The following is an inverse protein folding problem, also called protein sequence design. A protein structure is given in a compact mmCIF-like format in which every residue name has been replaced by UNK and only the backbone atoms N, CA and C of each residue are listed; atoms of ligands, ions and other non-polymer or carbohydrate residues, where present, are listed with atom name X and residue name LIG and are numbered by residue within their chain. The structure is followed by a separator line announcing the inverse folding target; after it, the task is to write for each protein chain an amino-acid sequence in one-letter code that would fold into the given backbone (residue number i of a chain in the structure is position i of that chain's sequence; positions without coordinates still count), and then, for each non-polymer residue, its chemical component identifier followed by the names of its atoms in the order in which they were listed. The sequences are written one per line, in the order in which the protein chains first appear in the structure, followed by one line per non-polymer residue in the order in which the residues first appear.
data_IF_571278738542
#
_entry.id   IF_571278738542
#
_cell.length_a   1.000
_cell.length_b   1.000
_cell.length_c   1.000
_cell.angle_alpha   90.00
_cell.angle_beta   90.00
_cell.angle_gamma   90.00
#
_symmetry.space_group_name_H-M   'P 1'
#
loop_
_entity.id
_entity.type
_entity.pdbx_description
1 polymer ?
#
# COMPACT_ATOMS: atom_id res chain seq x y z
N UNK A 1 -0.41 -24.21 0.06
CA UNK A 1 -0.68 -23.18 -0.17
C UNK A 1 -0.71 -22.19 -1.44
N UNK A 2 -0.36 -22.71 -2.46
CA UNK A 2 0.05 -22.23 -3.76
C UNK A 2 -1.11 -22.48 -4.51
N UNK A 3 -2.16 -23.16 -4.29
CA UNK A 3 -3.48 -23.84 -4.39
C UNK A 3 -4.45 -23.18 -4.39
N UNK A 4 -4.75 -22.44 -3.09
CA UNK A 4 -5.56 -21.08 -2.79
C UNK A 4 -5.72 -19.84 -2.93
N UNK A 5 -3.95 -19.54 -3.07
CA UNK A 5 -3.44 -18.33 -3.60
C UNK A 5 -3.97 -17.91 -4.43
N UNK A 6 -3.55 -18.55 -5.76
CA UNK A 6 -4.32 -18.56 -7.19
C UNK A 6 -5.20 -17.98 -7.58
N UNK A 7 -6.31 -19.06 -6.93
CA UNK A 7 -7.47 -19.32 -7.19
C UNK A 7 -9.13 -18.59 -7.33
N UNK A 8 -8.23 -17.32 -5.93
CA UNK A 8 -9.34 -16.43 -5.42
C UNK A 8 -8.35 -15.06 -5.95
N UNK A 9 -7.61 -14.58 -6.29
CA UNK A 9 -7.07 -13.43 -7.48
C UNK A 9 -8.47 -12.98 -7.84
N UNK A 10 -9.51 -12.46 -7.44
CA UNK A 10 -9.82 -11.40 -8.13
C UNK A 10 -9.75 -10.39 -9.11
N UNK A 11 -10.05 -10.14 -10.13
CA UNK A 11 -10.06 -8.52 -11.09
C UNK A 11 -8.97 -7.69 -10.67
N UNK A 12 -9.49 -7.63 -8.98
CA UNK A 12 -9.25 -6.25 -8.25
C UNK A 12 -7.96 -6.71 -7.82
N UNK A 13 -7.07 -7.53 -8.02
CA UNK A 13 -5.96 -8.23 -7.25
C UNK A 13 -4.75 -8.77 -8.25
N UNK A 14 -4.93 -8.96 -9.48
CA UNK A 14 -4.69 -9.15 -10.50
C UNK A 14 -3.15 -8.74 -10.77
N UNK A 15 -2.64 -7.66 -9.82
CA UNK A 15 -1.43 -6.73 -9.73
C UNK A 15 -0.68 -7.11 -8.52
N UNK A 16 -0.94 -8.08 -7.79
CA UNK A 16 0.04 -9.02 -7.00
C UNK A 16 0.97 -10.12 -7.20
N UNK A 17 2.27 -9.92 -6.81
CA UNK A 17 3.32 -11.02 -7.47
C UNK A 17 3.95 -11.23 -6.24
N UNK A 18 5.30 -11.81 -6.71
CA UNK A 18 6.29 -12.19 -5.46
C UNK A 18 5.84 -13.22 -4.78
N UNK A 19 4.71 -13.97 -5.00
CA UNK A 19 4.58 -15.75 -4.33
C UNK A 19 5.80 -16.50 -4.44
N UNK A 20 6.54 -16.97 -5.23
CA UNK A 20 7.30 -17.58 -5.81
C UNK A 20 9.12 -17.29 -4.57
N UNK A 21 8.78 -15.96 -4.74
CA UNK A 21 10.31 -15.20 -3.34
C UNK A 21 9.84 -15.89 -2.63
N UNK A 22 8.70 -15.47 -2.02
CA UNK A 22 8.21 -16.27 -0.40
C UNK A 22 8.56 -17.63 -0.48
N UNK A 23 7.66 -18.33 -1.42
CA UNK A 23 7.68 -19.83 -1.66
C UNK A 23 9.56 -20.46 -1.45
N UNK A 24 10.37 -20.01 -1.90
CA UNK A 24 11.55 -19.93 -2.17
C UNK A 24 12.16 -19.79 -0.86
N UNK A 25 11.56 -18.94 -0.01
CA UNK A 25 12.08 -18.37 1.46
C UNK A 25 11.52 -19.21 2.56
N UNK A 26 10.81 -19.58 2.19
CA UNK A 26 9.82 -20.60 3.17
C UNK A 26 10.57 -21.89 3.12
N UNK A 27 10.59 -22.57 1.91
CA UNK A 27 11.78 -23.48 1.45
C UNK A 27 13.14 -23.66 2.12
N UNK A 28 13.46 -22.92 2.17
CA UNK A 28 15.20 -22.96 2.55
C UNK A 28 14.93 -22.47 4.27
N UNK A 29 14.17 -22.17 4.60
CA UNK A 29 13.76 -21.75 6.11
C UNK A 29 13.17 -23.18 6.71
N UNK A 30 12.49 -23.70 5.72
CA UNK A 30 12.27 -24.78 6.87
C UNK A 30 13.27 -25.94 6.63
N UNK A 31 14.42 -25.98 5.94
CA UNK A 31 15.12 -27.06 5.75
C UNK A 31 16.01 -26.77 6.90
N UNK A 32 15.96 -25.51 8.01
CA UNK A 32 16.71 -24.88 9.41
C UNK A 32 16.27 -25.03 10.54
N UNK A 33 14.93 -24.92 10.29
CA UNK A 33 13.75 -24.80 11.60
C UNK A 33 12.44 -25.41 10.95
N UNK A 34 12.38 -26.83 11.00
CA UNK A 34 10.60 -27.42 10.32
C UNK A 34 9.63 -27.03 11.02
N UNK A 35 9.07 -26.43 10.84
CA UNK A 35 7.55 -25.88 11.54
C UNK A 35 7.32 -24.94 12.44
N UNK A 36 8.79 -23.89 12.50
CA UNK A 36 8.79 -23.43 13.34
C UNK A 36 8.03 -22.00 12.79
N UNK A 37 8.35 -21.44 11.62
CA UNK A 37 8.23 -20.18 11.08
C UNK A 37 7.06 -19.77 10.21
N UNK A 38 5.92 -19.43 10.82
CA UNK A 38 4.88 -19.06 10.16
C UNK A 38 5.15 -18.36 8.77
N UNK A 39 4.20 -18.44 7.71
CA UNK A 39 4.30 -17.98 6.44
C UNK A 39 3.80 -16.22 6.78
N UNK A 40 2.99 -16.01 7.84
CA UNK A 40 2.60 -15.09 8.09
C UNK A 40 3.76 -13.89 8.61
N UNK A 41 4.75 -14.53 9.02
CA UNK A 41 6.36 -13.66 10.05
C UNK A 41 6.54 -13.50 8.77
N UNK A 42 6.97 -14.58 7.76
CA UNK A 42 7.80 -14.38 6.33
C UNK A 42 7.76 -13.52 5.23
N UNK A 43 6.06 -13.55 5.37
CA UNK A 43 5.70 -12.20 4.24
C UNK A 43 5.85 -10.71 4.92
N UNK A 44 5.84 -11.08 6.57
CA UNK A 44 6.17 -9.53 7.45
C UNK A 44 7.88 -9.19 7.64
N UNK A 45 8.49 -10.08 7.65
CA UNK A 45 9.83 -9.74 7.42
C UNK A 45 10.27 -9.99 5.63
N UNK A 46 9.79 -10.06 5.10
CA UNK A 46 10.20 -10.21 3.49
C UNK A 46 9.92 -8.64 3.17
N UNK A 47 8.41 -7.78 3.48
CA UNK A 47 8.53 -6.55 3.49
C UNK A 47 9.36 -6.11 4.56
N UNK A 48 9.81 -5.79 5.36
CA UNK A 48 10.78 -4.85 6.04
C UNK A 48 12.24 -5.32 5.31
N UNK A 49 12.32 -6.36 4.82
CA UNK A 49 13.60 -6.40 4.40
C UNK A 49 14.09 -5.76 2.63
N UNK A 50 12.97 -5.84 2.02
CA UNK A 50 12.55 -5.44 1.30
C UNK A 50 12.57 -3.91 1.10
N UNK A 51 11.98 -2.71 2.01
CA UNK A 51 11.79 -1.31 2.17
C UNK A 51 13.77 -1.38 2.53
N UNK A 52 14.26 -2.06 3.49
CA UNK A 52 15.45 -1.81 3.56
C UNK A 52 16.42 -1.83 2.12
N UNK A 53 16.12 -2.87 1.60
CA UNK A 53 17.40 -2.97 0.44
C UNK A 53 16.66 -2.10 0.00
N UNK A 54 15.83 -1.46 -0.18
CA UNK A 54 15.27 -0.05 -1.46
C UNK A 54 15.91 1.32 -0.56
N UNK A 55 16.62 1.00 0.16
CA UNK A 55 17.86 2.29 0.88
C UNK A 55 16.62 3.13 2.09
N UNK A 56 16.33 1.79 2.87
CA UNK A 56 15.37 2.99 3.93
C UNK A 56 15.94 2.32 5.35
N UNK A 57 15.71 2.62 6.64
CA UNK A 57 15.94 2.29 8.13
C UNK A 57 15.41 0.76 8.17
N UNK A 58 15.73 -0.33 8.65
CA UNK A 58 15.70 -1.32 8.96
C UNK A 58 14.54 -0.85 10.40
N UNK A 59 13.33 -1.80 10.57
CA UNK A 59 12.44 -1.16 11.41
C UNK A 59 12.07 -3.19 12.01
N UNK A 60 11.84 -2.85 13.64
CA UNK A 60 11.40 -4.14 14.18
C UNK A 60 10.08 -4.63 13.90
N UNK A 61 9.93 -6.02 13.72
CA UNK A 61 8.89 -6.84 13.24
C UNK A 61 8.26 -7.61 14.42
N UNK A 62 7.53 -7.56 14.50
CA UNK A 62 6.73 -8.84 15.34
C UNK A 62 6.57 -9.93 15.08
N UNK A 63 7.34 -11.17 15.96
CA UNK A 63 7.19 -12.17 16.20
C UNK A 63 5.96 -13.25 16.26
N UNK A 64 5.94 -14.30 15.88
CA UNK A 64 4.69 -15.03 16.59
C UNK A 64 3.69 -14.82 15.98
N UNK A 65 2.78 -14.77 14.66
CA UNK A 65 1.58 -14.72 14.06
C UNK A 65 1.73 -16.12 13.13
N UNK A 66 0.46 -16.34 13.48
CA UNK A 66 0.30 -17.92 13.13
C UNK A 66 -0.24 -17.86 11.63
N UNK A 67 -0.24 -18.82 11.03
CA UNK A 67 -1.40 -19.11 9.64
C UNK A 67 -3.02 -19.19 9.54
N UNK A 68 -3.35 -18.51 8.76
CA UNK A 68 -4.52 -18.83 8.81
C UNK A 68 -4.59 -20.16 8.08
N UNK A 69 -6.46 -20.63 8.71
CA UNK A 69 -6.81 -21.40 7.80
C UNK A 69 -7.68 -21.42 6.82
N UNK A 70 -7.82 -20.44 6.46
CA UNK A 70 -8.93 -19.46 5.48
C UNK A 70 -8.26 -18.29 5.07
N UNK A 71 -8.79 -18.75 3.51
CA UNK A 71 -8.75 -17.80 2.87
C UNK A 71 -10.00 -16.94 2.00
N UNK A 72 -10.04 -15.78 2.01
CA UNK A 72 -11.55 -15.15 2.03
C UNK A 72 -11.64 -13.95 1.23
N UNK A 73 -12.24 -14.06 -0.27
CA UNK A 73 -12.77 -13.20 -1.23
C UNK A 73 -13.11 -12.10 -0.77
N UNK A 74 -14.37 -11.90 0.19
CA UNK A 74 -14.90 -11.11 0.56
C UNK A 74 -14.59 -9.81 1.55
N UNK A 75 -13.11 -10.87 2.29
CA UNK A 75 -11.99 -9.71 3.06
C UNK A 75 -11.71 -9.10 1.96
N UNK A 76 -11.27 -9.54 0.75
CA UNK A 76 -10.01 -9.01 -0.05
C UNK A 76 -11.26 -7.81 -0.55
N UNK A 77 -12.37 -8.05 -0.71
CA UNK A 77 -13.27 -6.92 -1.19
C UNK A 77 -13.22 -6.10 -0.64
N UNK A 78 -12.73 -6.08 0.72
CA UNK A 78 -13.37 -4.75 1.67
C UNK A 78 -11.61 -3.84 1.29
N UNK A 79 -10.82 -4.13 0.64
CA UNK A 79 -9.73 -3.31 0.62
C UNK A 79 -10.02 -2.19 -0.50
N UNK A 80 -9.08 -0.84 -0.03
CA UNK A 80 -9.01 0.58 -0.78
C UNK A 80 -8.47 0.14 -2.17
N UNK A 81 -10.05 0.80 -3.08
CA UNK A 81 -9.74 1.64 -4.56
C UNK A 81 -8.73 2.03 -4.85
N UNK A 82 -7.96 2.45 -5.95
CA UNK A 82 -7.51 3.28 -6.72
C UNK A 82 -8.12 4.47 -6.51
N UNK A 83 -9.26 4.63 -6.73
CA UNK A 83 -10.36 5.88 -6.76
C UNK A 83 -11.07 6.02 -5.99
N UNK A 84 -11.17 5.32 -4.73
CA UNK A 84 -11.44 5.65 -3.61
C UNK A 84 -11.73 6.89 -3.14
N UNK A 85 -12.61 8.04 -2.39
CA UNK A 85 -12.52 9.36 -2.15
C UNK A 85 -11.73 9.06 -0.95
N UNK A 86 -11.57 10.61 -0.47
CA UNK A 86 -10.68 10.91 0.58
C UNK A 86 -11.53 10.09 1.80
N UNK A 87 -12.53 10.65 1.99
CA UNK A 87 -13.87 9.95 3.49
C UNK A 87 -13.88 8.21 3.02
N UNK A 88 -13.83 7.69 1.94
CA UNK A 88 -13.57 6.17 1.67
C UNK A 88 -12.67 5.77 2.50
N UNK A 89 -11.16 6.42 2.17
CA UNK A 89 -10.34 6.08 2.65
C UNK A 89 -10.04 5.74 4.01
N UNK A 90 -10.70 7.14 4.32
CA UNK A 90 -10.39 7.31 6.20
C UNK A 90 -10.88 6.47 6.96
N UNK A 91 -12.53 5.98 6.41
CA UNK A 91 -12.90 5.28 6.85
C UNK A 91 -12.67 3.99 7.02
N UNK A 92 -11.88 3.45 5.82
CA UNK A 92 -11.52 2.39 5.88
C UNK A 92 -10.19 1.90 6.43
N UNK A 93 -9.52 2.86 6.38
CA UNK A 93 -8.43 2.91 7.85
C UNK A 93 -8.59 3.42 9.20
N UNK A 94 -9.81 3.79 9.61
CA UNK A 94 -10.48 4.22 10.93
C UNK A 94 -11.11 2.82 11.61
N UNK A 95 -11.17 1.59 10.56
CA UNK A 95 -11.78 0.37 11.59
C UNK A 95 -11.03 -0.29 12.68
N UNK A 96 -9.87 0.70 13.03
CA UNK A 96 -9.50 -0.05 14.43
C UNK A 96 -9.52 0.85 15.62
N UNK A 97 -10.05 2.14 16.06
CA UNK A 97 -10.93 2.61 16.88
C UNK A 97 -12.01 2.79 16.59
N UNK A 98 -13.51 1.78 17.26
CA UNK A 98 -14.06 2.34 17.91
C UNK A 98 -15.39 3.50 17.06
N UNK A 99 -15.91 3.60 16.68
CA UNK A 99 -17.21 3.52 16.68
C UNK A 99 -17.28 4.00 14.89
N UNK A 100 -19.02 3.51 14.25
CA UNK A 100 -20.30 3.98 14.38
C UNK A 100 -20.41 5.35 14.83
N UNK A 101 -19.48 6.23 13.80
CA UNK A 101 -20.21 7.81 13.73
C UNK A 101 -20.26 8.11 12.08
N UNK A 102 -21.16 9.11 11.61
CA UNK A 102 -21.28 9.43 10.49
C UNK A 102 -21.63 8.81 9.55
N UNK A 103 -23.33 8.90 9.08
CA UNK A 103 -23.64 9.00 7.64
C UNK A 103 -23.81 10.60 7.56
N UNK A 104 -22.90 10.27 6.17
CA UNK A 104 -22.38 11.53 5.19
C UNK A 104 -22.83 11.52 3.64
N UNK A 105 -23.83 12.35 3.58
CA UNK A 105 -24.13 12.05 1.87
C UNK A 105 -22.70 12.65 1.04
N UNK A 106 -22.21 11.91 -0.18
CA UNK A 106 -21.31 12.10 -1.06
C UNK A 106 -22.52 13.63 -2.33
N UNK A 107 -21.61 14.68 -2.38
CA UNK A 107 -22.09 15.44 -2.90
C UNK A 107 -21.10 16.08 -3.60
N UNK A 108 -20.89 15.88 -5.14
CA UNK A 108 -20.06 16.55 -6.67
C UNK A 108 -19.11 17.03 -5.88
N UNK A 109 -17.86 16.16 -5.98
CA UNK A 109 -16.23 16.19 -6.18
C UNK A 109 -15.52 15.95 -7.75
N UNK A 110 -15.63 17.17 -7.98
CA UNK A 110 -15.01 17.69 -9.68
C UNK A 110 -13.86 17.52 -9.43
N UNK A 111 -13.09 16.56 -9.53
CA UNK A 111 -11.54 16.28 -9.43
C UNK A 111 -10.47 17.73 -9.81
N UNK A 112 -10.74 18.69 -8.69
CA UNK A 112 -10.11 19.89 -8.19
C UNK A 112 -8.37 19.72 -8.40
N UNK A 113 -7.70 19.16 -8.72
CA UNK A 113 -5.67 19.55 -8.53
C UNK A 113 -5.02 18.41 -9.22
N UNK A 114 -5.24 17.95 -10.76
CA UNK A 114 -4.27 17.71 -11.71
C UNK A 114 -3.20 18.87 -12.19
N UNK A 115 -2.40 18.49 -11.73
CA UNK A 115 -1.30 19.81 -12.48
C UNK A 115 -1.27 19.49 -13.77
N UNK A 116 -1.48 20.59 -14.58
CA UNK A 116 -1.37 20.67 -15.75
C UNK A 116 -0.55 20.51 -17.01
N UNK A 117 0.50 20.29 -16.45
CA UNK A 117 1.66 20.52 -16.89
C UNK A 117 2.00 18.11 -16.96
N UNK A 118 1.51 18.02 -16.01
CA UNK A 118 1.59 16.23 -15.47
C UNK A 118 0.62 15.18 -16.42
N UNK A 119 -0.62 15.93 -16.73
CA UNK A 119 -1.56 15.50 -17.81
C UNK A 119 -1.48 14.75 -19.04
N UNK A 120 -0.55 15.60 -19.81
CA UNK A 120 0.39 15.12 -21.06
C UNK A 120 1.11 14.20 -20.69
N UNK A 121 2.18 14.05 -19.87
CA UNK A 121 2.56 13.52 -19.89
C UNK A 121 2.35 11.93 -19.41
N UNK A 122 1.36 11.62 -18.55
CA UNK A 122 0.28 10.21 -17.92
C UNK A 122 -0.18 9.93 -19.35
N UNK A 123 -0.55 10.55 -20.27
CA UNK A 123 -1.64 10.57 -21.10
C UNK A 123 -0.31 9.57 -22.12
N UNK A 124 0.53 10.20 -22.44
CA UNK A 124 1.65 9.70 -23.28
C UNK A 124 2.13 8.42 -22.49
N UNK A 125 2.03 8.43 -21.32
CA UNK A 125 2.70 6.91 -20.65
C UNK A 125 1.50 5.92 -21.25
N UNK A 126 -0.03 6.10 -20.42
CA UNK A 126 -1.42 5.59 -21.15
C UNK A 126 -2.34 6.62 -21.89
N UNK A 127 -1.60 5.60 -22.89
CA UNK A 127 -2.39 6.30 -24.06
C UNK A 127 -3.83 5.07 -24.28
N UNK A 128 -4.66 6.15 -24.57
CA UNK A 128 -6.06 5.47 -25.02
C UNK A 128 -6.07 4.01 -26.06
N UNK A 129 -6.14 3.27 -25.25
CA UNK A 129 -6.19 1.70 -25.73
C UNK A 129 -4.77 1.11 -25.91
N UNK A 130 -3.59 1.55 -24.90
CA UNK A 130 -2.45 1.15 -24.45
C UNK A 130 -2.51 -0.57 -24.01
N UNK A 131 -1.19 -0.88 -23.63
CA UNK A 131 -0.89 -2.42 -23.22
C UNK A 131 -1.44 -1.76 -22.02
N UNK A 132 -2.49 -2.75 -21.28
CA UNK A 132 -2.77 -2.77 -19.64
C UNK A 132 -1.52 -2.95 -18.45
N UNK A 133 -0.48 -3.68 -19.36
CA UNK A 133 0.19 -4.32 -18.60
C UNK A 133 1.62 -3.79 -18.35
N UNK A 134 1.40 -2.24 -19.30
CA UNK A 134 2.22 -1.54 -19.32
C UNK A 134 2.51 -0.73 -17.63
N UNK A 135 3.47 -0.87 -17.00
CA UNK A 135 3.95 -0.16 -15.39
C UNK A 135 4.65 1.21 -15.39
N UNK A 136 4.12 2.40 -15.02
CA UNK A 136 4.65 3.02 -14.30
C UNK A 136 4.92 3.37 -12.71
N UNK A 137 6.30 3.59 -12.88
CA UNK A 137 6.48 3.88 -11.49
C UNK A 137 5.48 5.20 -10.70
N UNK A 138 5.07 4.55 -9.03
CA UNK A 138 4.04 5.55 -8.79
C UNK A 138 5.20 6.80 -8.25
N UNK A 139 6.78 6.44 -8.24
CA UNK A 139 7.33 7.87 -8.30
C UNK A 139 8.16 8.20 -9.36
N UNK A 140 8.08 8.93 -9.74
CA UNK A 140 8.64 9.14 -11.13
C UNK A 140 10.44 9.54 -10.74
N UNK A 141 10.95 10.40 -10.16
CA UNK A 141 12.04 10.79 -9.39
C UNK A 141 12.60 10.07 -8.96
N UNK A 142 12.45 9.32 -8.18
CA UNK A 142 12.80 8.01 -7.22
C UNK A 142 12.61 6.51 -7.24
N UNK A 143 12.43 6.42 -8.30
CA UNK A 143 11.87 5.01 -8.90
C UNK A 143 12.10 3.29 -8.34
N UNK A 144 13.62 3.26 -7.81
CA UNK A 144 13.46 2.32 -6.93
C UNK A 144 14.16 2.48 -5.74
N UNK A 145 14.07 3.26 -4.86
CA UNK A 145 14.55 4.23 -3.47
C UNK A 145 13.10 4.44 -2.63
N UNK A 146 13.13 3.84 -1.72
CA UNK A 146 12.24 4.09 -0.44
C UNK A 146 12.50 5.40 -0.12
N UNK A 147 11.79 6.50 -0.25
CA UNK A 147 12.26 7.69 0.27
C UNK A 147 10.62 8.65 0.84
N UNK A 148 10.59 9.86 0.63
CA UNK A 148 9.48 10.81 0.97
C UNK A 148 9.49 11.52 -0.16
N UNK A 149 9.88 11.15 -1.36
CA UNK A 149 9.80 11.54 -2.64
C UNK A 149 8.26 11.89 -3.15
N UNK A 150 7.35 10.51 -2.86
CA UNK A 150 5.97 10.69 -2.96
C UNK A 150 5.33 11.44 -2.51
N UNK A 151 5.69 11.99 -1.12
CA UNK A 151 5.04 13.37 -0.35
C UNK A 151 5.10 14.67 -1.53
N UNK A 152 6.70 14.74 -1.54
CA UNK A 152 6.63 15.91 -2.73
C UNK A 152 6.11 16.15 -4.14
N UNK A 153 5.25 14.99 -4.23
CA UNK A 153 4.98 14.63 -5.76
C UNK A 153 3.64 15.24 -5.56
N UNK A 154 2.59 14.45 -4.56
CA UNK A 154 1.41 14.29 -4.37
C UNK A 154 1.42 16.06 -4.12
N UNK A 155 2.27 16.70 -3.09
CA UNK A 155 2.01 18.03 -2.92
C UNK A 155 1.93 18.87 -4.04
N UNK A 156 2.86 19.05 -5.24
CA UNK A 156 3.14 19.60 -6.22
C UNK A 156 1.77 18.53 -7.60
N UNK A 157 0.84 18.06 -6.97
CA UNK A 157 -0.38 17.11 -8.32
C UNK A 157 0.44 16.34 -9.18
N UNK A 158 1.85 15.68 -9.04
CA UNK A 158 2.08 14.44 -9.83
C UNK A 158 2.15 13.26 -8.98
N UNK A 159 0.70 12.72 -8.33
CA UNK A 159 0.38 11.90 -7.91
C UNK A 159 -0.20 10.83 -9.25
N UNK A 160 0.41 9.91 -9.23
CA UNK A 160 0.05 8.79 -10.13
C UNK A 160 -1.35 8.12 -9.95
N UNK A 161 -1.46 8.08 -8.99
CA UNK A 161 -2.94 7.46 -8.77
C UNK A 161 -4.11 8.11 -8.21
N UNK A 162 -5.27 8.40 -8.29
CA UNK A 162 -6.39 8.75 -7.49
C UNK A 162 -6.42 9.21 -6.28
N UNK A 163 -6.30 8.23 -5.65
CA UNK A 163 -6.28 7.70 -4.20
C UNK A 163 -4.74 8.48 -3.74
N UNK A 164 -3.78 8.65 -4.37
CA UNK A 164 -2.75 9.79 -3.49
C UNK A 164 -2.84 10.78 -3.97
N UNK A 165 -3.62 11.56 -4.87
CA UNK A 165 -3.92 12.87 -5.15
C UNK A 165 -4.77 13.19 -4.34
N UNK A 166 -5.82 12.55 -3.71
CA UNK A 166 -7.07 12.45 -2.76
C UNK A 166 -6.18 13.15 -1.30
N UNK A 167 -5.38 12.61 -1.23
CA UNK A 167 -4.32 12.90 0.43
C UNK A 167 -4.60 14.32 0.17
N UNK A 168 -4.54 15.36 -0.65
CA UNK A 168 -4.01 16.69 -0.64
C UNK A 168 -5.48 17.48 -0.73
N UNK A 169 -6.34 16.81 -1.06
CA UNK A 169 -7.94 17.17 -0.93
C UNK A 169 -8.59 17.36 0.16
N UNK A 170 -8.37 16.84 1.25
CA UNK A 170 -8.47 17.10 2.85
C UNK A 170 -7.74 17.86 3.64
N UNK A 171 -7.88 18.42 4.26
CA UNK A 171 -7.05 19.50 5.12
C UNK A 171 -6.36 18.81 6.11
N UNK A 172 -6.50 18.21 6.90
CA UNK A 172 -6.14 17.45 8.08
C UNK A 172 -4.59 16.41 7.19
N UNK A 173 -5.02 15.42 5.89
CA UNK A 173 -4.17 15.02 5.12
C UNK A 173 -2.67 15.55 4.66
N UNK A 174 -3.80 16.54 4.01
CA UNK A 174 -3.00 17.88 3.17
C UNK A 174 -1.83 18.48 4.76
N UNK A 175 -1.98 18.77 5.96
CA UNK A 175 -1.01 18.90 6.39
C UNK A 175 0.00 17.81 7.16
N UNK A 176 -0.42 16.58 7.00
CA UNK A 176 0.12 15.41 7.28
C UNK A 176 1.18 15.09 6.07
N UNK A 177 1.19 15.53 4.82
CA UNK A 177 2.04 15.41 3.50
C UNK A 177 2.58 16.72 3.57
N UNK A 178 2.12 17.87 3.74
CA UNK A 178 3.17 18.79 3.96
C UNK A 178 3.79 18.71 5.06
N UNK A 179 4.13 18.10 6.17
CA UNK A 179 4.85 17.57 7.10
C UNK A 179 5.71 16.75 6.29
N UNK A 180 5.47 15.80 6.64
CA UNK A 180 6.58 14.11 5.63
C UNK A 180 6.95 14.92 4.43
N UNK A 181 6.49 15.63 3.53
CA UNK A 181 7.39 16.26 1.99
C UNK A 181 8.54 17.36 3.23
N UNK A 182 8.31 17.31 4.24
CA UNK A 182 9.41 18.61 4.99
C UNK A 182 10.82 17.71 5.33
N UNK A 183 10.42 16.32 5.36
CA UNK A 183 11.10 15.12 5.32
C UNK A 183 11.60 14.17 6.45
N UNK A 184 11.58 15.29 8.38
CA UNK A 184 12.63 14.26 8.90
C UNK A 184 12.14 12.71 9.64
N UNK A 185 10.47 13.22 9.59
CA UNK A 185 9.44 12.11 10.07
C UNK A 185 8.95 11.04 9.54
N UNK A 186 8.74 11.55 8.38
CA UNK A 186 8.33 10.10 7.37
C UNK A 186 9.07 8.78 8.22
N UNK A 187 10.15 8.13 8.32
CA UNK A 187 10.92 7.23 8.06
C UNK A 187 10.60 6.70 9.28
N UNK A 188 9.86 7.53 10.86
CA UNK A 188 9.61 7.03 11.91
C UNK A 188 8.32 6.85 12.19
N UNK A 189 7.58 7.81 11.39
CA UNK A 189 6.63 7.62 11.39
C UNK A 189 5.92 6.43 10.69
N UNK A 190 6.21 5.59 9.46
CA UNK A 190 6.30 4.74 8.78
C UNK A 190 6.61 3.67 9.22
N UNK A 191 7.77 3.45 10.33
CA UNK A 191 8.01 2.02 11.15
C UNK A 191 6.73 1.64 11.48
N UNK A 192 6.36 3.16 12.54
CA UNK A 192 5.51 2.63 13.35
C UNK A 192 3.96 2.23 13.02
N UNK A 193 3.76 3.05 11.76
CA UNK A 193 2.56 2.46 10.94
C UNK A 193 2.82 0.84 10.51
N UNK A 194 3.75 0.86 9.74
CA UNK A 194 3.92 -0.94 9.49
C UNK A 194 4.16 -1.87 10.50
N UNK A 195 4.44 -1.42 11.59
CA UNK A 195 4.07 -2.53 13.10
C UNK A 195 3.21 -2.34 13.38
N UNK A 196 2.35 -1.33 13.62
CA UNK A 196 0.79 -1.16 13.42
C UNK A 196 -0.34 -2.29 13.04
N UNK A 197 -0.02 -1.99 11.40
CA UNK A 197 -0.31 -2.72 10.63
C UNK A 197 -0.20 -4.21 10.88
N UNK A 198 0.53 -4.44 11.06
CA UNK A 198 0.91 -6.14 11.53
C UNK A 198 0.58 -6.68 12.64
N UNK A 199 0.09 -5.44 13.32
CA UNK A 199 -1.13 -6.66 14.11
C UNK A 199 -2.21 -6.62 14.23
N UNK A 200 -2.57 -6.52 12.89
CA UNK A 200 -4.06 -6.31 12.34
C UNK A 200 -4.68 -8.07 12.27
N UNK A 201 -6.00 -8.01 12.85
CA UNK A 201 -6.30 -9.88 12.89
C UNK A 201 -5.08 -10.97 13.03
N UNK A 202 -4.22 -10.39 14.24
CA UNK A 202 -3.03 -11.81 14.25
C UNK A 202 -4.06 -12.47 14.87
N UNK A 203 -3.50 -13.80 15.08
CA UNK A 203 -3.62 -15.55 15.27
C UNK A 203 -2.46 -15.47 16.30
#
# INVERSE_FOLDING_TARGET
MTALLRTELTRRHEGVRGFEQIEKAKQEIETQCPGVVSCAVIVAMAARDAVALAGWPKYAVESGRRDGRVSSLELASDMPDVNDSIETLKSKFNLSYSARLYEFNETNDSDPQFNPKFLPELRRMCPKNGDINVRIPMDQVTKDKFDDQIMRNIKKGFAVIASDARLYDDHLTKQVVDFYAAGSQFALDFARAMVRMGRIGVK
#
